data_IF_561618743093
#
_entry.id   IF_561618743093
#
_cell.length_a   1.000
_cell.length_b   1.000
_cell.length_c   1.000
_cell.angle_alpha   90.00
_cell.angle_beta   90.00
_cell.angle_gamma   90.00
#
_symmetry.space_group_name_H-M   'P 1'
#
loop_
_entity.id
_entity.type
_entity.pdbx_description
1 polymer ?
#
# COMPACT_ATOMS: atom_id res chain seq x y z
N UNK A 1 10.49 -22.38 43.92
CA UNK A 1 10.09 -22.29 42.81
C UNK A 1 10.50 -23.83 42.03
N UNK A 2 9.10 -24.40 41.93
CA UNK A 2 8.84 -25.79 42.14
C UNK A 2 9.22 -26.60 41.05
N UNK A 3 9.77 -27.98 40.95
CA UNK A 3 10.19 -28.80 39.63
C UNK A 3 9.58 -28.74 38.76
N UNK A 4 7.52 -28.79 39.62
CA UNK A 4 6.74 -28.89 37.99
C UNK A 4 7.24 -27.60 37.44
N UNK A 5 7.55 -26.67 37.67
CA UNK A 5 7.75 -25.17 36.53
C UNK A 5 8.81 -25.09 36.17
N UNK A 6 9.96 -25.94 36.15
CA UNK A 6 10.94 -26.32 35.41
C UNK A 6 10.32 -27.42 34.86
N UNK A 7 10.05 -28.48 34.79
CA UNK A 7 9.56 -29.43 33.99
C UNK A 7 8.36 -29.35 32.97
N UNK A 8 8.13 -28.02 33.41
CA UNK A 8 6.75 -27.76 32.09
C UNK A 8 7.37 -26.73 31.46
N UNK A 9 8.66 -25.87 31.45
CA UNK A 9 9.33 -25.25 30.95
C UNK A 9 10.20 -25.72 30.02
N UNK A 10 11.10 -26.96 30.59
CA UNK A 10 11.48 -27.83 29.43
C UNK A 10 10.65 -28.57 28.37
N UNK A 11 9.36 -29.15 28.65
CA UNK A 11 8.53 -29.39 28.19
C UNK A 11 7.99 -28.73 27.25
N UNK A 12 7.87 -27.86 27.35
CA UNK A 12 7.39 -26.53 26.55
C UNK A 12 8.71 -25.91 25.74
N UNK A 13 9.93 -26.27 26.00
CA UNK A 13 11.28 -25.52 25.10
C UNK A 13 11.32 -26.80 24.36
N UNK A 14 11.20 -28.39 24.84
CA UNK A 14 11.32 -29.30 24.31
C UNK A 14 9.82 -29.71 22.40
N UNK A 15 8.75 -29.09 23.50
CA UNK A 15 7.80 -29.12 21.66
C UNK A 15 8.13 -27.97 20.94
N UNK A 16 8.69 -26.54 21.37
CA UNK A 16 9.14 -25.49 20.62
C UNK A 16 10.23 -26.12 19.77
N UNK A 17 10.87 -26.46 19.97
CA UNK A 17 12.14 -27.32 18.84
C UNK A 17 11.60 -28.40 18.19
N UNK A 18 11.12 -28.80 18.56
CA UNK A 18 10.13 -30.07 17.32
C UNK A 18 9.69 -29.38 16.26
N UNK A 19 9.05 -28.20 16.42
CA UNK A 19 7.84 -27.55 15.28
C UNK A 19 8.99 -26.75 14.57
N UNK A 20 10.46 -26.79 14.21
CA UNK A 20 11.21 -25.96 13.47
C UNK A 20 12.07 -27.29 12.86
N UNK A 21 11.13 -28.20 12.05
CA UNK A 21 11.77 -28.72 11.06
C UNK A 21 11.09 -27.68 9.89
N UNK A 22 11.94 -27.42 9.34
CA UNK A 22 11.56 -26.15 8.16
C UNK A 22 10.64 -27.59 7.20
N UNK A 23 10.06 -27.69 6.99
CA UNK A 23 9.18 -27.98 5.78
C UNK A 23 10.01 -27.47 4.55
N UNK A 24 10.69 -28.34 4.48
CA UNK A 24 11.67 -28.29 2.75
C UNK A 24 10.84 -28.48 2.07
N UNK A 25 9.46 -27.91 1.35
CA UNK A 25 8.70 -28.23 0.56
C UNK A 25 9.63 -28.89 -0.42
N UNK A 26 8.70 -29.85 -1.34
CA UNK A 26 9.04 -30.63 -2.45
C UNK A 26 9.20 -30.20 -3.40
N UNK A 27 10.48 -30.21 -3.66
CA UNK A 27 10.74 -29.14 -5.25
C UNK A 27 9.90 -30.49 -6.14
N UNK A 28 9.39 -29.20 -6.70
CA UNK A 28 7.95 -29.27 -7.90
C UNK A 28 8.72 -29.70 -9.17
N UNK A 29 7.92 -30.12 -10.41
CA UNK A 29 8.57 -30.15 -11.41
C UNK A 29 7.52 -30.27 -12.57
N UNK A 30 8.11 -29.58 -13.88
CA UNK A 30 7.20 -29.50 -14.95
C UNK A 30 7.87 -30.49 -16.31
N UNK A 31 7.16 -31.32 -16.56
CA UNK A 31 7.45 -32.42 -17.13
C UNK A 31 6.08 -32.52 -18.24
N UNK A 32 6.32 -33.78 -19.44
CA UNK A 32 5.36 -34.50 -20.12
C UNK A 32 6.25 -34.88 -21.33
N UNK A 33 5.42 -34.47 -22.47
CA UNK A 33 5.83 -35.57 -23.41
C UNK A 33 5.27 -33.97 -24.85
N UNK A 34 6.18 -33.69 -25.86
CA UNK A 34 6.42 -32.80 -26.50
C UNK A 34 6.33 -34.02 -27.92
N UNK A 35 5.37 -33.78 -28.99
CA UNK A 35 5.43 -34.56 -30.07
C UNK A 35 6.16 -33.02 -31.05
N UNK A 36 7.13 -33.46 -31.77
CA UNK A 36 8.35 -32.50 -32.52
C UNK A 36 8.19 -33.14 -33.64
N UNK A 37 8.78 -32.33 -34.30
CA UNK A 37 9.13 -32.28 -36.08
C UNK A 37 11.21 -32.85 -36.22
N UNK A 38 11.34 -33.21 -37.21
CA UNK A 38 13.28 -33.15 -37.03
C UNK A 38 13.76 -31.67 -37.28
N UNK A 39 12.18 -30.50 -37.36
CA UNK A 39 12.90 -29.60 -37.36
C UNK A 39 13.27 -28.67 -36.53
N UNK A 40 12.27 -29.07 -34.83
CA UNK A 40 13.37 -28.86 -34.01
C UNK A 40 14.20 -29.14 -33.49
N UNK A 41 14.34 -28.77 -32.53
CA UNK A 41 16.10 -28.99 -31.19
C UNK A 41 14.86 -30.17 -30.23
N UNK A 42 15.31 -31.18 -29.81
CA UNK A 42 14.84 -31.91 -28.71
C UNK A 42 15.73 -31.45 -27.36
N UNK A 43 14.94 -30.28 -27.38
CA UNK A 43 15.20 -29.39 -26.04
C UNK A 43 14.49 -27.87 -25.60
N UNK A 44 14.03 -28.19 -24.81
CA UNK A 44 12.52 -27.54 -23.60
C UNK A 44 13.25 -26.18 -22.65
N UNK A 45 13.29 -25.51 -23.04
CA UNK A 45 13.58 -24.12 -21.87
C UNK A 45 12.29 -23.72 -21.05
N UNK A 46 12.74 -23.11 -19.74
CA UNK A 46 12.14 -22.39 -18.97
C UNK A 46 12.32 -21.04 -18.62
N UNK A 47 11.89 -20.09 -19.10
CA UNK A 47 12.35 -18.80 -18.76
C UNK A 47 11.48 -18.02 -17.79
N UNK A 48 11.96 -17.48 -16.84
CA UNK A 48 11.14 -16.59 -15.90
C UNK A 48 10.57 -15.02 -16.58
N UNK A 49 9.78 -14.42 -16.12
CA UNK A 49 8.74 -13.10 -17.42
C UNK A 49 8.68 -12.48 -16.36
N UNK A 50 9.92 -11.51 -15.64
CA UNK A 50 10.08 -10.56 -14.64
C UNK A 50 9.00 -9.38 -14.14
N UNK A 51 7.84 -9.63 -15.32
CA UNK A 51 6.92 -8.46 -15.44
C UNK A 51 5.33 -8.91 -16.59
N UNK A 52 4.48 -8.40 -16.28
CA UNK A 52 3.48 -8.94 -17.59
C UNK A 52 4.24 -7.68 -18.64
N UNK A 53 3.98 -6.39 -18.63
CA UNK A 53 4.62 -5.64 -19.20
C UNK A 53 5.24 -6.15 -20.39
N UNK A 54 6.47 -7.00 -19.99
CA UNK A 54 7.61 -7.45 -20.24
C UNK A 54 7.43 -9.05 -21.14
N UNK A 55 6.15 -9.14 -21.27
CA UNK A 55 5.96 -10.68 -21.09
C UNK A 55 6.56 -11.32 -22.52
N UNK A 56 6.75 -10.24 -23.51
CA UNK A 56 7.56 -10.95 -24.88
C UNK A 56 8.78 -10.47 -25.15
N UNK A 57 9.39 -9.59 -23.85
CA UNK A 57 10.96 -9.32 -24.07
C UNK A 57 12.14 -10.81 -23.91
N UNK A 58 12.97 -10.32 -24.35
CA UNK A 58 14.06 -11.84 -23.71
C UNK A 58 15.23 -11.65 -23.56
N UNK A 59 15.60 -12.19 -22.79
CA UNK A 59 17.61 -12.15 -22.21
C UNK A 59 17.91 -13.72 -21.68
N UNK A 60 18.68 -13.97 -22.60
CA UNK A 60 19.52 -15.28 -21.83
C UNK A 60 19.43 -15.59 -19.87
N UNK A 61 19.42 -14.07 -19.11
CA UNK A 61 19.59 -14.22 -17.98
C UNK A 61 18.58 -15.05 -17.43
N UNK A 62 17.63 -15.22 -18.13
CA UNK A 62 16.33 -15.37 -17.63
C UNK A 62 15.89 -17.02 -17.85
N UNK A 63 16.85 -18.01 -18.32
CA UNK A 63 16.47 -19.06 -18.61
C UNK A 63 16.92 -19.48 -17.09
N UNK A 64 15.55 -20.47 -16.07
CA UNK A 64 15.86 -20.82 -15.04
C UNK A 64 15.70 -22.50 -15.03
N UNK A 65 15.59 -22.94 -15.78
CA UNK A 65 15.73 -24.21 -16.65
C UNK A 65 15.42 -24.86 -18.05
N UNK A 66 16.09 -25.86 -18.38
CA UNK A 66 15.68 -26.50 -19.14
C UNK A 66 16.11 -28.16 -18.88
N UNK A 67 15.42 -29.24 -20.36
CA UNK A 67 15.67 -30.15 -20.37
C UNK A 67 15.80 -30.84 -21.65
N UNK A 68 16.92 -31.65 -21.96
CA UNK A 68 16.68 -32.69 -23.30
C UNK A 68 15.65 -33.05 -23.10
N UNK A 69 14.90 -33.30 -24.30
CA UNK A 69 13.62 -34.27 -24.62
C UNK A 69 14.13 -36.16 -25.12
N UNK A 70 13.51 -36.66 -25.12
CA UNK A 70 13.93 -38.43 -25.20
C UNK A 70 13.54 -38.39 -26.51
N UNK A 71 13.60 -39.86 -27.29
CA UNK A 71 13.43 -40.37 -28.38
C UNK A 71 11.88 -40.32 -28.53
N UNK A 72 10.74 -40.59 -27.63
CA UNK A 72 9.34 -40.34 -27.65
C UNK A 72 8.80 -38.94 -27.34
N UNK A 73 9.82 -37.74 -26.50
CA UNK A 73 9.45 -36.53 -26.67
C UNK A 73 9.23 -36.32 -25.02
N UNK A 74 9.65 -37.28 -24.01
CA UNK A 74 9.11 -36.67 -23.07
C UNK A 74 10.62 -35.83 -22.32
N UNK A 75 10.13 -34.99 -21.42
CA UNK A 75 10.98 -34.23 -20.77
C UNK A 75 10.42 -33.92 -19.62
N UNK A 76 11.62 -33.65 -18.46
CA UNK A 76 11.12 -33.09 -17.01
C UNK A 76 12.31 -31.91 -16.67
N UNK A 77 11.56 -30.83 -15.96
CA UNK A 77 12.78 -29.56 -15.83
C UNK A 77 12.32 -29.61 -14.40
N UNK A 78 12.98 -29.86 -13.12
CA UNK A 78 13.03 -29.41 -11.61
C UNK A 78 12.72 -27.96 -11.81
N UNK A 79 11.94 -27.33 -10.78
CA UNK A 79 11.46 -26.46 -10.26
C UNK A 79 12.65 -25.41 -8.98
N UNK A 80 13.96 -26.38 -8.78
CA UNK A 80 14.80 -26.64 -8.11
C UNK A 80 15.19 -24.76 -7.77
N UNK A 81 15.45 -24.22 -9.15
CA UNK A 81 15.79 -22.33 -9.50
C UNK A 81 14.75 -21.70 -9.54
N UNK A 82 14.27 -22.22 -9.35
CA UNK A 82 12.53 -21.22 -9.26
C UNK A 82 11.86 -20.73 -7.84
N UNK A 83 11.51 -19.24 -8.12
CA UNK A 83 11.30 -18.67 -6.90
C UNK A 83 10.00 -19.50 -5.69
N UNK A 84 10.16 -19.68 -4.90
CA UNK A 84 8.75 -20.16 -3.92
C UNK A 84 7.64 -19.23 -4.12
N UNK A 85 7.49 -18.51 -4.84
CA UNK A 85 6.34 -17.51 -4.97
C UNK A 85 5.59 -17.72 -5.79
N UNK A 86 4.18 -17.86 -6.62
CA UNK A 86 3.70 -17.49 -7.60
C UNK A 86 4.36 -16.69 -8.73
N UNK A 87 5.09 -17.27 -9.78
CA UNK A 87 5.46 -16.40 -11.01
C UNK A 87 4.90 -16.97 -12.31
N UNK A 88 5.52 -15.99 -13.41
CA UNK A 88 4.98 -16.59 -14.64
C UNK A 88 6.28 -16.82 -15.53
N UNK A 89 6.11 -18.02 -15.90
CA UNK A 89 7.18 -18.53 -16.98
C UNK A 89 7.02 -18.60 -18.65
N UNK A 90 7.71 -18.36 -19.48
CA UNK A 90 7.77 -19.13 -20.79
C UNK A 90 8.16 -20.70 -20.78
N UNK A 91 7.46 -21.49 -21.45
CA UNK A 91 8.25 -22.94 -21.63
C UNK A 91 8.44 -22.22 -23.35
N UNK A 92 9.24 -22.45 -23.82
CA UNK A 92 9.84 -22.74 -25.47
C UNK A 92 10.37 -24.02 -25.72
N UNK A 93 10.44 -24.31 -26.78
CA UNK A 93 11.69 -24.85 -27.89
C UNK A 93 11.65 -24.33 -29.13
N UNK A 94 12.98 -24.21 -29.71
CA UNK A 94 13.35 -23.74 -30.86
C UNK A 94 13.85 -24.67 -32.06
N UNK A 95 14.35 -24.04 -33.24
CA UNK A 95 14.46 -25.07 -33.85
C UNK A 95 16.01 -25.31 -34.37
N UNK A 96 16.85 -26.31 -35.07
CA UNK A 96 18.00 -26.51 -35.11
C UNK A 96 18.39 -25.38 -35.84
N UNK A 97 19.69 -25.06 -34.81
CA UNK A 97 20.53 -24.38 -35.73
C UNK A 97 20.34 -22.70 -35.34
N UNK A 98 18.82 -22.37 -34.90
CA UNK A 98 18.31 -21.13 -34.12
C UNK A 98 19.28 -21.05 -32.76
N UNK A 99 19.69 -19.75 -32.28
CA UNK A 99 19.90 -19.81 -31.06
C UNK A 99 18.82 -19.97 -29.76
N UNK A 100 19.01 -20.68 -28.16
CA UNK A 100 17.90 -20.63 -27.54
C UNK A 100 17.17 -19.57 -27.39
N UNK A 101 17.43 -18.27 -27.71
CA UNK A 101 16.89 -17.05 -27.31
C UNK A 101 15.66 -16.59 -28.83
N UNK A 102 15.23 -17.53 -29.55
CA UNK A 102 14.62 -17.68 -30.98
C UNK A 102 13.43 -17.90 -30.34
N UNK A 103 11.88 -17.10 -30.27
CA UNK A 103 11.34 -16.52 -30.22
C UNK A 103 10.38 -16.17 -31.53
N UNK A 104 9.22 -17.00 -32.13
CA UNK A 104 8.50 -17.08 -33.18
C UNK A 104 6.90 -16.21 -32.17
N UNK A 105 6.70 -15.24 -32.57
CA UNK A 105 5.38 -14.51 -31.72
C UNK A 105 3.94 -14.80 -33.09
N UNK A 106 3.01 -15.40 -33.05
CA UNK A 106 1.73 -14.77 -33.41
C UNK A 106 1.81 -15.47 -35.04
N UNK A 107 2.57 -16.58 -35.02
CA UNK A 107 2.17 -17.35 -36.18
C UNK A 107 2.29 -18.73 -35.99
N UNK A 108 2.28 -19.66 -37.53
CA UNK A 108 2.01 -20.81 -37.62
C UNK A 108 3.34 -21.70 -36.42
N UNK A 109 4.02 -20.79 -36.79
CA UNK A 109 5.51 -21.45 -36.29
C UNK A 109 5.80 -21.34 -34.47
N UNK A 110 5.02 -19.96 -33.77
CA UNK A 110 4.37 -19.74 -32.53
C UNK A 110 5.22 -21.41 -31.54
N UNK A 111 6.76 -21.21 -30.81
CA UNK A 111 7.30 -21.83 -30.28
C UNK A 111 6.96 -21.75 -28.81
N UNK A 112 6.33 -21.42 -28.04
CA UNK A 112 6.04 -20.84 -26.49
C UNK A 112 4.79 -20.99 -25.80
N UNK A 113 5.03 -20.95 -24.51
CA UNK A 113 3.52 -21.55 -24.11
C UNK A 113 3.68 -20.53 -22.43
N UNK A 114 3.17 -19.83 -22.15
CA UNK A 114 3.20 -19.02 -20.48
C UNK A 114 2.47 -20.22 -19.73
N UNK A 115 3.06 -20.36 -18.42
CA UNK A 115 2.70 -21.17 -17.73
C UNK A 115 2.53 -20.30 -16.36
N UNK A 116 1.83 -20.30 -15.41
CA UNK A 116 1.73 -20.04 -13.90
C UNK A 116 2.67 -20.80 -12.82
N UNK A 117 3.62 -20.91 -12.37
CA UNK A 117 3.59 -22.12 -11.30
C UNK A 117 4.75 -21.47 -10.01
N UNK A 118 4.71 -22.29 -9.25
CA UNK A 118 6.13 -21.82 -8.42
C UNK A 118 7.00 -23.34 -7.81
N UNK A 119 8.11 -22.99 -6.89
CA UNK A 119 8.88 -24.46 -6.96
C UNK A 119 8.42 -25.46 -6.59
N UNK A 120 7.37 -25.27 -5.61
CA UNK A 120 6.11 -26.65 -5.19
C UNK A 120 5.37 -27.10 -6.62
N UNK A 121 6.13 -26.68 -7.66
CA UNK A 121 4.11 -27.20 -8.57
C UNK A 121 4.36 -28.16 -9.33
N UNK A 122 3.68 -28.91 -9.41
CA UNK A 122 3.75 -30.03 -9.96
C UNK A 122 3.02 -29.95 -11.66
N UNK A 123 3.49 -29.86 -12.64
CA UNK A 123 2.98 -29.72 -13.90
C UNK A 123 3.24 -30.67 -14.82
N UNK A 124 1.97 -31.04 -15.56
CA UNK A 124 2.07 -32.06 -16.83
C UNK A 124 1.59 -31.42 -18.45
N UNK A 125 1.89 -31.16 -19.33
CA UNK A 125 2.49 -30.58 -20.20
C UNK A 125 2.38 -31.87 -21.84
N UNK A 126 1.32 -31.76 -22.43
CA UNK A 126 1.27 -32.61 -22.87
C UNK A 126 0.61 -32.19 -24.63
N UNK A 127 1.31 -32.29 -26.00
CA UNK A 127 0.62 -31.28 -27.01
C UNK A 127 -0.08 -32.45 -28.08
N UNK A 128 -0.69 -31.76 -28.82
CA UNK A 128 -1.03 -32.76 -29.80
C UNK A 128 0.03 -32.87 -30.97
N UNK A 129 -0.39 -33.98 -32.31
CA UNK A 129 0.83 -33.43 -33.45
C UNK A 129 0.69 -32.12 -34.34
N UNK A 130 -0.44 -30.88 -34.04
CA UNK A 130 -0.33 -29.40 -34.63
C UNK A 130 0.43 -28.67 -34.65
N UNK A 131 0.11 -27.58 -35.48
CA UNK A 131 0.88 -26.44 -35.36
C UNK A 131 0.03 -25.46 -35.06
N UNK A 132 0.44 -24.33 -34.31
CA UNK A 132 1.89 -23.97 -33.51
C UNK A 132 1.55 -25.10 -32.49
N UNK A 133 2.81 -25.37 -31.67
CA UNK A 133 3.53 -26.64 -30.62
C UNK A 133 2.50 -26.14 -29.59
N UNK A 134 2.28 -25.27 -29.12
CA UNK A 134 1.29 -25.21 -27.96
C UNK A 134 0.08 -25.00 -28.28
N UNK A 135 -0.31 -24.72 -29.62
CA UNK A 135 -2.02 -23.95 -29.62
C UNK A 135 -3.11 -25.05 -28.46
N UNK A 136 -2.92 -26.36 -29.23
CA UNK A 136 -3.70 -27.18 -28.05
C UNK A 136 -3.11 -28.14 -27.28
N UNK A 137 -2.28 -27.01 -26.11
CA UNK A 137 -1.49 -27.87 -25.62
C UNK A 137 -2.56 -27.77 -24.44
N UNK A 138 -2.21 -29.57 -23.91
CA UNK A 138 -3.39 -30.23 -22.45
C UNK A 138 -2.18 -29.77 -21.38
N UNK A 139 -2.92 -29.26 -20.33
CA UNK A 139 -2.05 -28.61 -18.97
C UNK A 139 -2.65 -28.94 -18.02
N UNK A 140 -1.79 -30.39 -17.19
CA UNK A 140 -2.14 -31.00 -16.00
C UNK A 140 -1.49 -30.48 -14.65
N UNK A 141 -2.53 -30.56 -13.25
CA UNK A 141 -1.48 -30.56 -11.87
C UNK A 141 -1.96 -28.60 -12.25
N UNK A 142 -2.33 -28.14 -13.19
CA UNK A 142 -2.35 -26.58 -12.84
C UNK A 142 -3.70 -26.38 -13.17
N UNK A 143 -4.95 -26.35 -12.60
CA UNK A 143 -6.15 -25.82 -13.39
C UNK A 143 -6.81 -24.64 -13.08
N UNK A 144 -5.90 -23.60 -13.17
CA UNK A 144 -5.69 -22.08 -12.90
C UNK A 144 -5.79 -21.46 -14.21
N UNK A 145 -4.86 -22.39 -15.22
CA UNK A 145 -4.33 -22.34 -16.46
C UNK A 145 -5.83 -22.29 -17.32
N UNK A 146 -6.43 -22.81 -16.68
CA UNK A 146 -7.48 -22.72 -17.67
C UNK A 146 -8.28 -21.35 -17.47
N UNK A 147 -8.29 -20.67 -16.01
CA UNK A 147 -8.67 -19.30 -16.36
C UNK A 147 -7.96 -17.98 -17.02
N UNK A 148 -6.16 -18.47 -16.90
CA UNK A 148 -5.41 -17.74 -17.57
C UNK A 148 -5.72 -17.90 -19.22
N UNK A 149 -6.09 -18.74 -19.84
CA UNK A 149 -6.18 -19.54 -21.05
C UNK A 149 -7.69 -18.40 -21.59
N UNK A 150 -8.60 -18.10 -20.93
CA UNK A 150 -9.66 -17.56 -20.91
C UNK A 150 -9.41 -16.01 -20.72
N UNK A 151 -8.60 -15.37 -19.74
CA UNK A 151 -7.87 -14.13 -19.80
C UNK A 151 -7.62 -13.66 -20.69
N UNK A 152 -6.96 -14.36 -21.37
CA UNK A 152 -5.61 -14.31 -22.60
C UNK A 152 -6.70 -14.20 -23.65
N UNK A 153 -7.88 -15.20 -24.39
CA UNK A 153 -8.80 -15.06 -25.50
C UNK A 153 -9.46 -13.99 -25.09
N UNK A 154 -9.81 -13.96 -23.99
CA UNK A 154 -10.87 -12.62 -23.75
C UNK A 154 -10.53 -11.57 -23.98
N UNK A 155 -8.71 -10.66 -23.88
CA UNK A 155 -8.38 -9.36 -23.76
C UNK A 155 -8.30 -9.71 -25.66
N UNK A 156 -7.78 -10.54 -26.34
CA UNK A 156 -7.57 -10.78 -27.32
C UNK A 156 -8.99 -10.15 -28.51
N UNK A 157 -9.85 -10.31 -27.41
CA UNK A 157 -11.43 -10.55 -28.16
C UNK A 157 -11.39 -8.84 -29.24
N UNK A 158 -11.29 -8.02 -28.46
CA UNK A 158 -11.62 -6.61 -29.23
C UNK A 158 -11.08 -6.54 -30.31
N UNK A 159 -9.38 -7.30 -30.62
CA UNK A 159 -8.77 -6.86 -31.88
C UNK A 159 -9.27 -7.93 -32.62
N UNK A 160 -10.15 -8.73 -32.59
CA UNK A 160 -10.39 -10.09 -33.82
C UNK A 160 -11.92 -9.68 -34.01
N UNK A 161 -12.38 -8.27 -33.94
CA UNK A 161 -13.70 -8.08 -34.83
C UNK A 161 -13.26 -7.25 -35.13
N UNK A 162 -13.91 -6.96 -36.78
CA UNK A 162 -13.91 -6.31 -37.79
C UNK A 162 -15.11 -4.73 -37.35
N UNK A 163 -14.70 -4.04 -37.35
CA UNK A 163 -15.79 -2.88 -36.38
C UNK A 163 -16.07 -1.43 -37.49
N UNK A 164 -16.24 -2.05 -39.00
CA UNK A 164 -16.31 -1.29 -39.80
C UNK A 164 -16.28 0.21 -39.92
N UNK A 165 -15.21 0.58 -39.16
CA UNK A 165 -15.12 2.20 -38.68
C UNK A 165 -15.89 2.68 -37.34
N UNK A 166 -16.28 1.67 -36.52
CA UNK A 166 -17.17 2.51 -35.76
C UNK A 166 -16.03 1.89 -34.59
N UNK A 167 -15.41 3.55 -34.39
CA UNK A 167 -14.47 3.57 -32.68
C UNK A 167 -15.68 3.83 -31.69
N UNK A 168 -16.81 3.91 -31.71
CA UNK A 168 -17.94 3.90 -30.85
C UNK A 168 -17.99 2.34 -30.33
N UNK A 169 -18.46 1.23 -31.18
CA UNK A 169 -18.58 0.05 -30.90
C UNK A 169 -17.41 -0.79 -30.41
N UNK A 170 -16.01 -0.31 -31.03
CA UNK A 170 -14.69 -0.92 -30.49
C UNK A 170 -14.18 -0.20 -29.16
N UNK A 171 -15.03 0.97 -28.46
CA UNK A 171 -14.79 1.19 -27.01
C UNK A 171 -15.77 0.52 -26.41
N UNK A 172 -16.66 0.38 -26.97
CA UNK A 172 -17.74 -0.15 -25.77
C UNK A 172 -17.57 -1.42 -25.57
N UNK A 173 -17.24 -2.74 -26.97
CA UNK A 173 -16.60 -3.83 -26.74
C UNK A 173 -15.09 -3.87 -25.39
N UNK A 174 -14.50 -2.72 -25.74
CA UNK A 174 -13.11 -2.78 -25.14
C UNK A 174 -13.56 -2.55 -23.40
N UNK A 175 -14.52 -1.79 -23.00
CA UNK A 175 -15.18 -1.48 -21.93
C UNK A 175 -15.58 -2.76 -21.46
N UNK A 176 -16.48 -3.46 -22.40
CA UNK A 176 -17.17 -4.43 -21.46
C UNK A 176 -16.19 -6.16 -21.94
N UNK A 177 -15.16 -5.99 -22.31
CA UNK A 177 -14.30 -6.92 -22.31
C UNK A 177 -13.61 -6.76 -20.65
N UNK A 178 -13.04 -5.30 -20.56
CA UNK A 178 -12.36 -4.93 -19.23
C UNK A 178 -13.58 -5.18 -17.99
N UNK A 179 -14.80 -4.75 -18.05
CA UNK A 179 -15.62 -5.57 -17.02
C UNK A 179 -15.53 -6.74 -17.11
N UNK A 180 -15.56 -7.72 -17.97
CA UNK A 180 -15.34 -9.00 -17.18
C UNK A 180 -13.73 -9.23 -16.59
N UNK A 181 -13.29 -8.78 -17.36
CA UNK A 181 -11.49 -8.92 -16.64
C UNK A 181 -11.68 -8.52 -15.40
N UNK A 182 -11.95 -7.44 -15.20
CA UNK A 182 -12.22 -6.98 -13.20
C UNK A 182 -12.80 -8.26 -12.61
N UNK A 183 -14.56 -8.47 -13.21
CA UNK A 183 -14.58 -9.70 -12.54
C UNK A 183 -14.08 -11.26 -12.18
N UNK A 184 -13.10 -11.53 -13.48
CA UNK A 184 -12.37 -12.98 -13.43
C UNK A 184 -11.27 -12.41 -12.18
N UNK A 185 -10.70 -10.87 -12.02
CA UNK A 185 -9.53 -10.36 -11.34
C UNK A 185 -10.28 -10.84 -9.89
N UNK A 186 -11.29 -10.65 -9.18
CA UNK A 186 -11.90 -10.39 -8.21
C UNK A 186 -12.61 -12.11 -7.24
N UNK A 187 -13.00 -12.93 -8.84
CA UNK A 187 -13.33 -13.51 -8.12
C UNK A 187 -12.02 -15.22 -8.34
N UNK A 188 -10.85 -15.21 -8.90
CA UNK A 188 -10.27 -16.10 -9.21
C UNK A 188 -8.98 -16.01 -7.94
N UNK A 189 -9.12 -17.81 -7.60
CA UNK A 189 -8.39 -17.93 -6.36
C UNK A 189 -7.10 -18.16 -6.70
N UNK A 190 -6.13 -17.79 -8.00
CA UNK A 190 -5.22 -17.89 -7.86
C UNK A 190 -4.09 -16.20 -7.92
N UNK A 191 -4.16 -15.77 -6.77
CA UNK A 191 -3.15 -14.12 -6.98
C UNK A 191 -2.80 -13.76 -8.23
N UNK A 192 -2.21 -14.47 -8.79
CA UNK A 192 -1.00 -14.04 -9.84
C UNK A 192 -1.78 -13.97 -11.56
N UNK A 193 -2.58 -15.17 -11.51
CA UNK A 193 -3.79 -15.20 -12.66
C UNK A 193 -4.69 -13.94 -12.53
N UNK A 194 -5.12 -13.42 -11.24
CA UNK A 194 -6.16 -12.71 -10.96
C UNK A 194 -5.42 -11.18 -10.98
N UNK A 195 -3.96 -11.06 -10.58
CA UNK A 195 -3.72 -9.70 -11.42
C UNK A 195 -3.65 -9.61 -13.13
N UNK A 196 -3.03 -11.21 -13.22
CA UNK A 196 -2.29 -11.20 -14.92
C UNK A 196 -4.01 -10.22 -15.58
N UNK A 197 -5.21 -10.62 -14.80
CA UNK A 197 -6.48 -10.49 -15.88
C UNK A 197 -6.43 -8.74 -15.52
N UNK A 198 -6.09 -8.23 -14.75
CA UNK A 198 -5.88 -6.61 -14.35
C UNK A 198 -4.65 -6.11 -15.64
N UNK A 199 -4.20 -6.25 -15.43
CA UNK A 199 -2.80 -6.43 -16.56
C UNK A 199 -3.05 -6.38 -17.99
N UNK A 200 -4.28 -6.85 -18.05
CA UNK A 200 -4.95 -6.87 -19.57
C UNK A 200 -6.17 -5.52 -19.83
N UNK A 201 -5.84 -5.28 -18.48
CA UNK A 201 -7.17 -3.82 -18.92
C UNK A 201 -6.31 -2.98 -19.01
N UNK A 202 -6.59 -1.55 -19.09
CA UNK A 202 -6.14 -0.19 -19.11
C UNK A 202 -6.52 0.29 -17.61
N UNK A 203 -6.10 -0.66 -16.62
CA UNK A 203 -6.16 -0.36 -15.32
C UNK A 203 -6.08 1.23 -14.41
N UNK A 204 -5.17 1.51 -15.58
CA UNK A 204 -4.79 3.31 -15.12
C UNK A 204 -6.47 4.53 -15.60
N UNK A 205 -6.39 3.72 -16.40
CA UNK A 205 -8.16 4.97 -16.88
C UNK A 205 -8.83 4.15 -16.34
N UNK A 206 -9.59 3.03 -15.91
CA UNK A 206 -10.29 2.50 -15.33
C UNK A 206 -9.91 2.76 -14.23
N UNK A 207 -9.31 2.85 -13.22
CA UNK A 207 -9.47 3.44 -11.57
C UNK A 207 -9.89 5.08 -11.93
N UNK A 208 -9.48 5.80 -13.03
CA UNK A 208 -10.46 6.89 -12.84
C UNK A 208 -11.70 6.42 -12.59
N UNK A 209 -12.43 5.41 -13.22
CA UNK A 209 -13.91 5.19 -13.85
C UNK A 209 -14.43 4.52 -12.35
N UNK A 210 -14.07 3.98 -11.68
CA UNK A 210 -14.40 3.19 -10.47
C UNK A 210 -12.94 2.70 -9.91
N UNK A 211 -12.69 4.02 -8.35
CA UNK A 211 -11.41 3.95 -7.47
C UNK A 211 -11.83 3.00 -6.76
N UNK A 212 -12.78 2.48 -6.37
CA UNK A 212 -13.35 1.47 -4.82
C UNK A 212 -12.51 -0.01 -5.36
N UNK A 213 -13.41 -0.28 -6.49
CA UNK A 213 -12.62 -1.35 -6.99
C UNK A 213 -11.23 -2.09 -6.90
N UNK A 214 -10.71 -0.60 -7.68
CA UNK A 214 -9.39 -1.21 -7.06
C UNK A 214 -8.26 -0.69 -5.58
N UNK A 215 -9.51 0.12 -4.88
CA UNK A 215 -8.66 0.36 -3.47
C UNK A 215 -9.04 -0.74 -2.60
N UNK A 216 -10.53 -1.60 -3.00
CA UNK A 216 -10.49 -3.19 -2.50
C UNK A 216 -9.65 -4.29 -3.01
N UNK A 217 -9.46 -4.45 -4.12
CA UNK A 217 -8.15 -5.13 -4.51
C UNK A 217 -6.72 -4.83 -4.02
N UNK A 218 -6.49 -4.09 -3.92
CA UNK A 218 -5.07 -3.20 -3.49
C UNK A 218 -5.10 -3.91 -1.75
N UNK A 219 -6.39 -3.50 -1.23
CA UNK A 219 -6.55 -4.06 0.22
C UNK A 219 -6.60 -5.40 -0.14
N UNK A 220 -7.10 -6.34 -0.68
CA UNK A 220 -7.29 -7.41 -0.62
C UNK A 220 -6.01 -8.33 -0.97
N UNK A 221 -4.95 -7.57 -1.80
CA UNK A 221 -4.03 -8.28 -2.13
C UNK A 221 -2.51 -7.74 -1.07
N UNK A 222 -2.95 -6.73 -0.10
CA UNK A 222 -1.77 -6.20 0.40
C UNK A 222 -0.45 -6.87 0.78
N UNK A 223 -0.77 -8.07 1.52
CA UNK A 223 -0.30 -8.96 1.69
C UNK A 223 0.74 -9.64 0.75
N UNK A 224 0.24 -9.85 -0.37
CA UNK A 224 1.47 -10.63 -0.65
C UNK A 224 2.49 -9.92 -1.17
N UNK A 225 3.48 -10.55 -0.78
CA UNK A 225 4.75 -10.22 -0.92
C UNK A 225 5.46 -10.69 -2.12
N UNK A 226 5.43 -10.02 -3.64
CA UNK A 226 5.55 -11.03 -4.99
C UNK A 226 5.98 -9.87 -5.93
N UNK A 227 7.25 -9.45 -6.41
CA UNK A 227 7.69 -8.76 -7.71
C UNK A 227 6.39 -8.17 -8.25
N UNK A 228 5.31 -8.98 -9.04
CA UNK A 228 3.86 -8.46 -10.06
C UNK A 228 3.38 -7.30 -8.83
N UNK A 229 3.01 -7.93 -7.98
CA UNK A 229 2.24 -7.17 -7.10
C UNK A 229 2.63 -5.60 -6.32
N UNK A 230 4.33 -5.53 -6.00
CA UNK A 230 4.64 -5.01 -6.02
C UNK A 230 4.44 -3.75 -6.91
N UNK A 231 5.26 -4.13 -8.05
CA UNK A 231 5.12 -3.11 -9.40
C UNK A 231 3.38 -2.67 -9.55
N UNK A 232 2.68 -3.85 -9.58
CA UNK A 232 1.27 -2.90 -9.60
C UNK A 232 0.84 -1.81 -8.63
N UNK A 233 0.84 -2.05 -7.21
CA UNK A 233 0.43 -1.04 -6.52
C UNK A 233 1.54 -0.05 -6.55
N UNK A 234 2.96 0.33 -6.89
CA UNK A 234 3.56 1.02 -7.04
C UNK A 234 3.38 2.55 -8.52
N UNK A 235 1.93 1.43 -9.26
CA UNK A 235 1.60 2.24 -10.33
C UNK A 235 0.36 3.39 -9.87
N UNK A 236 -0.05 2.66 -8.39
CA UNK A 236 -1.20 3.95 -8.08
C UNK A 236 -1.25 4.83 -7.54
N UNK A 237 -1.70 5.92 -7.12
CA UNK A 237 -1.44 6.54 -6.15
C UNK A 237 -1.48 6.22 -4.64
N UNK A 238 -0.20 6.37 -3.58
CA UNK A 238 -0.68 6.04 -2.60
C UNK A 238 -1.85 6.31 -1.98
N UNK A 239 -2.65 5.16 -1.29
CA UNK A 239 -3.74 5.39 -0.96
C UNK A 239 -3.46 6.69 0.46
N UNK A 240 -4.03 7.67 0.65
CA UNK A 240 -3.20 9.00 1.95
C UNK A 240 -4.01 8.08 2.84
N UNK A 241 -3.38 7.19 3.75
CA UNK A 241 -4.08 6.88 4.74
C UNK A 241 -4.69 8.77 5.42
N UNK A 242 -5.59 8.56 5.75
CA UNK A 242 -5.88 9.89 6.00
C UNK A 242 -5.53 10.30 7.49
N UNK A 243 -4.48 11.25 7.12
CA UNK A 243 -3.84 11.40 8.71
C UNK A 243 -4.23 11.46 9.47
N UNK A 244 -4.58 10.48 10.89
CA UNK A 244 -5.70 10.62 11.96
C UNK A 244 -4.70 11.65 13.36
N UNK A 245 -3.04 11.83 12.58
CA UNK A 245 -2.09 12.58 13.44
C UNK A 245 -2.53 14.42 12.70
N UNK A 246 -2.80 14.67 11.78
CA UNK A 246 -3.12 15.85 11.30
C UNK A 246 -4.38 16.46 11.93
N UNK A 247 -5.65 15.66 12.16
CA UNK A 247 -6.62 15.84 12.74
C UNK A 247 -6.78 16.25 14.37
N UNK A 248 -6.04 14.97 14.73
CA UNK A 248 -5.40 15.29 16.48
C UNK A 248 -4.25 16.27 16.23
N UNK A 249 -3.47 16.80 15.91
CA UNK A 249 -2.45 17.79 15.62
C UNK A 249 -3.42 19.36 15.89
N UNK A 250 -4.31 19.35 14.99
CA UNK A 250 -5.51 20.21 14.69
C UNK A 250 -6.30 20.51 15.91
N UNK A 251 -6.64 19.55 16.28
CA UNK A 251 -7.69 19.77 17.61
C UNK A 251 -6.78 19.98 18.75
N UNK A 252 -5.73 19.50 19.36
CA UNK A 252 -4.74 19.53 19.94
C UNK A 252 -4.30 21.49 20.02
N UNK A 253 -3.97 21.46 18.68
CA UNK A 253 -3.73 23.18 18.69
C UNK A 253 -5.27 24.16 18.68
N UNK A 254 -6.00 23.77 18.69
CA UNK A 254 -7.70 24.16 18.92
C UNK A 254 -7.58 24.66 20.20
N UNK A 255 -7.56 23.72 21.33
CA UNK A 255 -7.21 23.18 22.74
C UNK A 255 -6.68 24.41 23.48
N UNK A 256 -4.94 24.58 22.68
CA UNK A 256 -4.19 25.37 23.01
C UNK A 256 -4.71 26.72 23.31
N UNK A 257 -4.48 27.54 21.64
CA UNK A 257 -5.41 28.54 21.66
C UNK A 257 -6.42 29.17 22.56
N UNK A 258 -8.00 27.82 22.39
CA UNK A 258 -8.78 28.35 23.17
C UNK A 258 -8.46 28.44 24.78
N UNK A 259 -7.37 27.83 25.47
CA UNK A 259 -7.08 28.11 26.61
C UNK A 259 -5.90 29.16 26.68
N UNK A 260 -5.54 29.90 25.71
CA UNK A 260 -4.30 31.29 25.57
C UNK A 260 -5.33 32.59 25.61
N UNK A 261 -6.51 31.64 24.94
CA UNK A 261 -7.44 33.31 24.56
C UNK A 261 -7.77 33.72 26.34
N UNK A 262 -8.30 32.18 27.19
CA UNK A 262 -9.13 32.28 28.26
C UNK A 262 -7.91 32.70 29.16
N UNK A 263 -6.62 32.63 28.89
CA UNK A 263 -5.60 32.94 30.10
C UNK A 263 -5.47 34.58 29.94
N UNK A 264 -5.40 34.90 28.90
CA UNK A 264 -5.22 36.41 28.20
C UNK A 264 -6.30 37.46 28.39
N UNK A 265 -7.68 36.64 28.55
CA UNK A 265 -8.74 37.32 28.82
C UNK A 265 -9.07 37.69 30.23
N UNK A 266 -7.86 37.72 31.30
CA UNK A 266 -8.10 38.12 32.69
C UNK A 266 -7.40 39.63 32.86
N UNK A 267 -8.67 40.21 32.71
CA UNK A 267 -8.04 41.89 32.66
C UNK A 267 -7.58 42.41 33.17
N UNK A 268 -6.73 43.31 32.83
CA UNK A 268 -6.04 44.36 33.56
C UNK A 268 -6.84 45.22 34.59
N UNK A 269 -7.21 45.61 35.33
CA UNK A 269 -7.96 46.94 36.09
C UNK A 269 -7.87 48.22 35.88
N UNK A 270 -8.93 48.47 35.32
CA UNK A 270 -9.63 49.80 34.55
C UNK A 270 -9.41 51.25 35.65
N UNK A 271 -8.19 51.79 35.86
CA UNK A 271 -8.38 52.74 37.02
C UNK A 271 -9.68 54.22 36.21
N UNK A 272 -10.28 53.57 35.25
CA UNK A 272 -11.16 54.77 35.27
C UNK A 272 -12.48 54.55 35.81
N UNK A 273 -12.17 53.64 36.90
CA UNK A 273 -13.59 53.59 37.73
C UNK A 273 -13.57 53.98 38.95
N UNK A 274 -12.18 55.12 39.30
CA UNK A 274 -11.91 56.32 40.58
C UNK A 274 -12.37 57.70 40.31
N UNK A 275 -12.85 58.16 41.24
CA UNK A 275 -12.93 59.42 41.55
C UNK A 275 -11.85 60.37 41.13
N UNK A 276 -12.26 61.79 41.07
CA UNK A 276 -10.91 62.81 40.72
C UNK A 276 -10.11 62.59 42.25
N UNK A 277 -10.66 62.76 43.79
CA UNK A 277 -9.90 62.55 44.30
C UNK A 277 -9.23 61.78 44.92
N UNK A 278 -9.71 60.11 44.67
CA UNK A 278 -9.26 58.89 44.30
C UNK A 278 -8.19 58.99 44.02
N UNK A 279 -7.88 59.28 42.77
CA UNK A 279 -7.00 59.27 41.56
C UNK A 279 -5.87 60.37 42.52
N UNK A 280 -6.25 61.47 42.85
CA UNK A 280 -4.91 62.21 43.68
C UNK A 280 -4.53 61.12 44.43
N UNK A 281 -5.28 60.36 45.84
CA UNK A 281 -4.46 59.59 46.30
C UNK A 281 -3.76 58.27 46.20
N UNK A 282 -4.04 58.00 44.75
CA UNK A 282 -3.94 57.17 43.95
C UNK A 282 -1.92 57.39 43.55
N UNK A 283 -2.18 58.74 43.30
CA UNK A 283 -0.93 59.04 42.72
C UNK A 283 0.29 59.35 43.61
N UNK A 284 -0.33 59.84 44.75
CA UNK A 284 0.34 60.27 46.19
C UNK A 284 1.03 58.80 46.84
N UNK A 285 -0.03 57.49 46.49
CA UNK A 285 0.07 56.57 47.21
C UNK A 285 1.61 55.52 45.84
N UNK A 286 1.41 56.17 45.30
CA UNK A 286 2.54 55.58 43.79
C UNK A 286 4.23 56.07 44.00
N UNK A 287 3.84 57.31 44.25
CA UNK A 287 5.48 58.26 44.95
C UNK A 287 5.62 57.70 46.50
N UNK A 288 4.90 56.60 47.13
CA UNK A 288 5.86 55.93 48.22
C UNK A 288 4.99 56.69 49.32
N UNK A 289 4.42 57.62 49.47
CA UNK A 289 4.11 58.61 50.51
C UNK A 289 3.17 57.67 51.35
N UNK A 290 3.20 57.93 52.69
CA UNK A 290 2.46 57.18 53.95
C UNK A 290 0.95 57.53 53.88
N UNK A 291 0.39 57.24 54.66
CA UNK A 291 -1.45 57.24 54.37
C UNK A 291 -1.37 58.90 55.74
N UNK A 292 -0.65 58.86 56.34
CA UNK A 292 -0.27 60.47 57.20
C UNK A 292 0.06 61.40 55.92
N UNK A 293 1.05 61.43 55.48
CA UNK A 293 1.77 62.47 54.64
C UNK A 293 -0.18 62.79 53.38
N UNK A 294 -0.01 61.28 53.09
CA UNK A 294 -1.14 61.60 52.14
C UNK A 294 -2.59 62.43 52.60
N UNK A 295 -2.58 62.05 54.04
CA UNK A 295 -3.38 62.97 54.74
C UNK A 295 -3.79 64.46 55.01
N UNK A 296 -1.79 64.89 55.45
CA UNK A 296 -1.53 66.34 55.17
C UNK A 296 -1.44 66.60 53.59
N UNK A 297 -1.20 66.11 52.52
CA UNK A 297 -1.38 66.74 51.29
C UNK A 297 -2.31 67.30 50.74
N UNK A 298 -3.14 66.27 51.21
CA UNK A 298 -5.10 66.07 50.53
C UNK A 298 -5.73 67.27 51.30
N UNK A 299 -5.37 67.45 52.55
CA UNK A 299 -5.74 68.11 53.59
C UNK A 299 -7.38 67.38 54.25
N UNK A 300 -7.38 66.21 54.39
CA UNK A 300 -8.06 65.53 54.91
C UNK A 300 -7.65 64.76 56.05
N UNK A 301 -8.64 64.25 56.54
CA UNK A 301 -7.97 63.32 58.27
C UNK A 301 -7.96 61.96 57.87
N UNK A 302 -6.60 61.06 58.19
CA UNK A 302 -6.25 60.21 58.35
C UNK A 302 -7.46 58.82 58.43
N UNK A 303 -7.96 59.40 59.19
CA UNK A 303 -9.50 57.89 58.80
C UNK A 303 -10.11 57.99 57.17
N UNK A 304 -10.38 59.16 56.75
CA UNK A 304 -11.16 59.51 55.81
C UNK A 304 -9.94 59.05 54.44
N UNK A 305 -8.51 59.00 54.44
CA UNK A 305 -7.53 58.64 54.08
C UNK A 305 -7.50 56.91 53.94
N UNK A 306 -7.41 56.37 55.34
CA UNK A 306 -7.35 55.04 54.79
C UNK A 306 -9.16 54.39 54.12
N UNK A 307 -10.25 55.05 54.40
CA UNK A 307 -11.33 54.50 53.76
C UNK A 307 -11.27 54.94 52.22
N UNK A 308 -10.83 55.80 51.70
CA UNK A 308 -10.00 56.06 50.10
C UNK A 308 -9.31 55.25 49.87
N UNK A 309 -8.05 55.25 50.47
CA UNK A 309 -7.47 53.71 50.42
C UNK A 309 -7.80 52.67 49.99
N UNK A 310 -9.23 52.18 50.69
CA UNK A 310 -9.27 50.85 51.23
C UNK A 310 -10.54 50.56 49.42
N UNK A 311 -11.29 51.76 49.47
CA UNK A 311 -11.87 52.03 48.37
C UNK A 311 -11.57 51.72 47.21
N UNK A 312 -10.15 52.53 47.10
CA UNK A 312 -8.91 52.12 45.68
C UNK A 312 -8.88 50.86 45.66
N UNK A 313 -8.39 50.12 46.03
CA UNK A 313 -8.35 48.19 46.52
C UNK A 313 -9.56 48.01 46.14
N UNK A 314 -10.40 48.09 46.09
CA UNK A 314 -12.04 47.40 46.15
C UNK A 314 -12.23 47.86 45.00
N UNK A 315 -11.95 49.25 44.13
CA UNK A 315 -12.61 49.14 42.84
C UNK A 315 -11.86 48.70 42.04
N UNK A 316 -10.24 48.85 42.51
CA UNK A 316 -9.40 48.26 41.64
C UNK A 316 -9.10 46.58 41.70
N UNK A 317 -9.96 46.01 42.36
CA UNK A 317 -9.70 44.65 43.05
C UNK A 317 -7.95 44.10 43.41
N UNK A 318 -7.47 44.86 43.71
CA UNK A 318 -6.44 44.53 44.82
C UNK A 318 -6.01 44.49 45.81
N UNK A 319 -5.49 43.92 46.42
CA UNK A 319 -4.98 43.57 47.91
C UNK A 319 -3.87 43.75 48.70
N UNK A 320 -2.96 44.90 48.23
CA UNK A 320 -1.90 44.93 48.70
C UNK A 320 -1.56 46.14 48.37
N UNK A 321 -0.73 47.65 49.01
CA UNK A 321 0.34 48.70 48.60
C UNK A 321 0.96 48.33 47.60
N UNK A 322 1.42 47.33 47.14
CA UNK A 322 2.83 47.00 46.27
C UNK A 322 2.00 47.11 45.21
N UNK A 323 1.06 46.32 45.01
CA UNK A 323 0.19 46.20 43.46
C UNK A 323 -0.58 47.59 42.88
N UNK A 324 -0.67 48.95 44.11
CA UNK A 324 -0.78 49.64 43.71
C UNK A 324 0.22 50.38 42.87
N UNK A 325 0.97 50.04 43.44
CA UNK A 325 2.45 51.02 42.78
C UNK A 325 2.59 50.44 41.44
N UNK A 326 2.24 49.53 41.00
CA UNK A 326 2.15 48.85 39.60
C UNK A 326 1.54 49.01 38.23
N UNK A 327 0.17 49.67 39.54
CA UNK A 327 -0.58 50.22 38.01
C UNK A 327 -0.31 51.40 37.49
N UNK A 328 -0.65 51.93 36.31
CA UNK A 328 -0.40 52.46 34.87
C UNK A 328 -1.60 53.09 35.45
N UNK A 329 -1.17 54.97 35.82
CA UNK A 329 -2.21 55.79 35.84
C UNK A 329 -2.01 56.28 34.03
N UNK A 330 -2.99 56.39 33.17
CA UNK A 330 -2.72 56.75 32.12
C UNK A 330 -3.94 57.88 31.30
#
# INVERSE_FOLDING_TARGET
MNKVVRNVFLLFFTLCTYTLQAYQGEIGNISGRLLLDETWERHVYLSLVESFEKEFSFSNNLIVGSSEMDSLGNFRIALDNVPSHWSMFRLHVVKKGFSPKYLVLGSREENYLFIIAKQDSEIRIFNTDGMPIFENAEIEGAPYMETFGYIARLSEYPNAIDYDNSLVEKEFIEDVVSEKLKMVADTCQNSLVSLYALYKTDFLKDFQKDPDFYSNYLAKTSKEDNPYFNSFRRQFPDSKKFSWLLVLSISILGILLSAWLYISKKSKPKVKTLSVQERKILDLLQKGMSNQEISDACNIELSTTKSHVGSIYSKLKIKSRKQALDIKIK
#
